data_IF_880782096336
#
_entry.id   IF_880782096336
#
_cell.length_a   1.000
_cell.length_b   1.000
_cell.length_c   1.000
_cell.angle_alpha   90.00
_cell.angle_beta   90.00
_cell.angle_gamma   90.00
#
_symmetry.space_group_name_H-M   'P 1'
#
loop_
_entity.id
_entity.type
_entity.pdbx_description
1 polymer ?
#
# COMPACT_ATOMS: atom_id res chain seq x y z
N UNK A 1 32.49 -2.56 6.66
CA UNK A 1 31.78 -1.75 7.44
C UNK A 1 30.01 -1.90 6.86
N UNK A 2 29.83 -1.24 5.48
CA UNK A 2 29.17 -0.99 4.39
C UNK A 2 28.04 -2.44 4.45
N UNK A 3 28.80 -3.71 4.33
CA UNK A 3 28.02 -5.02 4.29
C UNK A 3 27.40 -4.99 5.95
N UNK A 4 27.99 -5.45 6.79
CA UNK A 4 27.73 -5.08 8.28
C UNK A 4 26.23 -4.33 8.43
N UNK A 5 26.59 -3.31 7.93
CA UNK A 5 25.36 -2.11 8.06
C UNK A 5 24.22 -2.49 7.36
N UNK A 6 23.98 -3.18 6.07
CA UNK A 6 23.38 -3.43 5.66
C UNK A 6 22.48 -4.58 5.62
N UNK A 7 23.27 -5.76 6.34
CA UNK A 7 22.77 -6.84 6.95
C UNK A 7 22.01 -6.32 7.92
N UNK A 8 22.01 -5.18 9.12
CA UNK A 8 21.87 -5.29 9.98
C UNK A 8 19.95 -4.45 9.56
N UNK A 9 20.67 -3.57 8.92
CA UNK A 9 19.33 -3.00 8.38
C UNK A 9 18.22 -3.81 7.53
N UNK A 10 18.65 -4.53 6.59
CA UNK A 10 17.58 -5.76 6.03
C UNK A 10 16.77 -6.49 7.13
N UNK A 11 17.82 -7.14 8.28
CA UNK A 11 17.47 -8.37 9.37
C UNK A 11 16.19 -7.12 9.95
N UNK A 12 16.39 -6.03 10.35
CA UNK A 12 15.22 -4.92 11.41
C UNK A 12 14.49 -4.87 10.29
N UNK A 13 14.49 -4.40 8.79
CA UNK A 13 13.36 -4.44 7.74
C UNK A 13 12.40 -5.56 7.75
N UNK A 14 13.05 -6.96 7.66
CA UNK A 14 12.48 -7.95 7.82
C UNK A 14 11.75 -8.37 9.25
N UNK A 15 12.26 -8.19 10.61
CA UNK A 15 11.57 -8.10 12.00
C UNK A 15 10.16 -7.50 11.77
N UNK A 16 10.60 -6.14 11.24
CA UNK A 16 9.53 -5.09 11.43
C UNK A 16 8.29 -5.56 10.05
N UNK A 17 8.76 -6.18 8.78
CA UNK A 17 7.77 -6.85 7.62
C UNK A 17 6.66 -7.96 8.40
N UNK A 18 7.67 -8.65 9.07
CA UNK A 18 7.25 -9.85 9.55
C UNK A 18 5.69 -10.42 9.94
N UNK A 19 5.39 -9.38 11.29
CA UNK A 19 4.03 -8.68 11.84
C UNK A 19 2.54 -8.26 10.48
N UNK A 20 3.64 -7.61 10.03
CA UNK A 20 2.41 -7.03 8.71
C UNK A 20 2.05 -8.58 7.78
N UNK A 21 3.37 -9.32 7.37
CA UNK A 21 2.93 -10.27 6.94
C UNK A 21 2.28 -11.26 7.55
N UNK A 22 2.13 -11.26 8.66
CA UNK A 22 1.31 -12.29 9.77
C UNK A 22 -0.62 -11.49 9.34
N UNK A 23 -0.09 -10.41 9.85
CA UNK A 23 -1.58 -9.39 9.84
C UNK A 23 -2.41 -9.41 8.15
N UNK A 24 -1.43 -10.07 7.45
CA UNK A 24 -2.19 -9.54 5.43
C UNK A 24 -2.45 -10.79 5.43
N UNK A 25 -2.06 -11.62 6.35
CA UNK A 25 -2.44 -13.66 5.93
C UNK A 25 -3.56 -13.73 6.38
N UNK A 26 -3.44 -13.67 8.07
CA UNK A 26 -4.36 -14.17 9.18
C UNK A 26 -5.45 -13.37 9.54
N UNK A 27 -4.81 -11.90 9.18
CA UNK A 27 -6.13 -10.63 8.96
C UNK A 27 -7.29 -11.06 8.13
N UNK A 28 -7.19 -10.88 7.12
CA UNK A 28 -8.43 -11.71 6.65
C UNK A 28 -9.16 -12.92 6.59
N UNK A 29 -8.33 -13.84 6.95
CA UNK A 29 -8.71 -15.35 7.04
C UNK A 29 -9.90 -15.20 8.88
N UNK A 30 -9.14 -14.34 9.89
CA UNK A 30 -9.46 -14.41 11.26
C UNK A 30 -10.77 -13.74 11.25
N UNK A 31 -10.86 -12.56 10.42
CA UNK A 31 -11.73 -11.52 10.72
C UNK A 31 -13.00 -12.48 9.62
N UNK A 32 -12.65 -12.98 8.17
CA UNK A 32 -13.61 -13.72 7.23
C UNK A 32 -13.99 -14.84 8.22
N UNK A 33 -13.65 -15.36 9.08
CA UNK A 33 -13.92 -16.55 10.22
C UNK A 33 -14.63 -15.50 11.37
N UNK A 34 -14.46 -14.25 11.84
CA UNK A 34 -15.39 -14.00 12.91
C UNK A 34 -16.88 -13.32 12.12
N UNK A 35 -16.66 -12.98 10.98
CA UNK A 35 -17.63 -12.43 10.36
C UNK A 35 -18.62 -13.65 10.09
N UNK A 36 -18.43 -14.43 9.54
CA UNK A 36 -19.10 -15.95 9.44
C UNK A 36 -20.11 -16.20 11.10
N UNK A 37 -19.12 -16.66 11.93
CA UNK A 37 -19.79 -16.74 13.17
C UNK A 37 -20.69 -15.35 13.21
N UNK A 38 -20.60 -14.32 13.36
CA UNK A 38 -21.73 -13.29 12.86
C UNK A 38 -22.59 -13.13 12.54
N UNK A 39 -22.87 -14.07 11.38
CA UNK A 39 -23.65 -14.04 10.24
C UNK A 39 -23.53 -13.49 9.12
N UNK A 40 -22.88 -12.75 8.99
CA UNK A 40 -22.23 -11.26 8.12
C UNK A 40 -21.54 -11.98 6.97
N UNK A 41 -22.37 -12.88 6.41
CA UNK A 41 -21.92 -13.72 4.98
C UNK A 41 -21.63 -12.94 4.05
N UNK A 42 -22.62 -11.49 3.54
CA UNK A 42 -22.58 -10.94 2.48
C UNK A 42 -21.13 -10.22 2.91
N UNK A 43 -20.47 -9.75 4.03
CA UNK A 43 -19.34 -8.98 3.78
C UNK A 43 -18.41 -9.38 3.57
N UNK A 44 -18.14 -10.63 3.97
CA UNK A 44 -16.97 -11.80 3.60
C UNK A 44 -17.00 -11.99 2.44
N UNK A 45 -18.20 -12.50 1.48
CA UNK A 45 -18.38 -12.38 0.15
C UNK A 45 -18.10 -10.83 -0.86
N UNK A 46 -18.15 -9.85 -0.37
CA UNK A 46 -18.04 -8.76 -0.79
C UNK A 46 -16.23 -8.05 -0.25
N UNK A 47 -16.14 -8.35 0.46
CA UNK A 47 -14.32 -8.78 0.55
C UNK A 47 -13.75 -9.57 -0.61
N UNK A 48 -13.99 -10.19 -0.36
CA UNK A 48 -13.25 -11.18 -1.56
C UNK A 48 -13.84 -11.20 -2.90
N UNK A 49 -15.10 -10.43 -3.22
CA UNK A 49 -15.31 -9.63 -4.82
C UNK A 49 -14.44 -8.90 -4.82
N UNK A 50 -14.08 -7.66 -3.53
CA UNK A 50 -13.79 -6.46 -4.12
C UNK A 50 -12.08 -6.54 -4.62
N UNK A 51 -11.31 -8.15 -3.35
CA UNK A 51 -10.02 -8.39 -3.71
C UNK A 51 -10.06 -8.62 -5.04
N UNK A 52 -10.64 -9.75 -5.81
CA UNK A 52 -11.02 -10.12 -7.17
C UNK A 52 -11.11 -8.56 -8.19
N UNK A 53 -11.42 -8.17 -7.65
CA UNK A 53 -11.72 -6.69 -8.45
C UNK A 53 -10.71 -5.71 -8.79
N UNK A 54 -10.02 -5.66 -7.55
CA UNK A 54 -8.86 -5.10 -7.74
C UNK A 54 -8.15 -5.70 -8.51
N UNK A 55 -7.65 -6.72 -8.03
CA UNK A 55 -6.55 -7.09 -8.70
C UNK A 55 -6.91 -7.64 -10.20
N UNK A 56 -7.74 -7.81 -10.28
CA UNK A 56 -8.26 -8.23 -11.90
C UNK A 56 -8.16 -6.92 -12.80
N UNK A 57 -9.44 -6.06 -12.23
CA UNK A 57 -9.55 -5.27 -13.39
C UNK A 57 -9.49 -3.29 -13.00
N UNK A 58 -9.34 -3.22 -11.38
CA UNK A 58 -9.46 -1.90 -10.88
C UNK A 58 -7.82 -1.49 -11.30
N UNK A 59 -6.79 -2.58 -10.22
CA UNK A 59 -5.64 -1.73 -10.55
C UNK A 59 -4.81 -2.34 -11.91
N UNK A 60 -4.46 -2.87 -12.33
CA UNK A 60 -4.01 -3.29 -14.22
C UNK A 60 -4.75 -2.04 -15.01
N UNK A 61 -5.53 -1.92 -14.69
CA UNK A 61 -6.37 -0.52 -15.47
C UNK A 61 -5.63 0.64 -15.11
N UNK A 62 -6.06 0.62 -13.95
CA UNK A 62 -5.35 2.04 -13.23
C UNK A 62 -3.75 2.38 -13.49
N UNK A 63 -3.36 1.11 -13.46
CA UNK A 63 -1.67 1.29 -13.39
C UNK A 63 -1.21 1.46 -14.69
N UNK A 64 -2.32 1.43 -15.78
CA UNK A 64 -1.73 1.08 -17.75
C UNK A 64 -1.06 2.25 -17.70
N UNK A 65 -1.71 3.53 -17.50
CA UNK A 65 -0.81 5.14 -17.61
C UNK A 65 0.59 4.86 -17.26
N UNK A 66 1.22 4.16 -16.24
CA UNK A 66 2.07 4.13 -15.89
C UNK A 66 3.57 3.31 -16.71
N UNK A 67 2.69 2.60 -17.72
CA UNK A 67 4.07 1.55 -18.35
C UNK A 67 3.99 2.58 -19.35
N UNK A 68 2.99 3.64 -19.96
CA UNK A 68 3.08 4.13 -21.09
C UNK A 68 4.29 5.32 -20.86
N UNK A 69 4.08 5.79 -19.32
CA UNK A 69 5.05 6.90 -19.29
C UNK A 69 6.71 6.17 -19.11
N UNK A 70 7.06 5.01 -18.57
CA UNK A 70 8.11 4.50 -18.87
C UNK A 70 8.58 4.53 -19.87
N UNK A 71 7.88 4.33 -21.31
CA UNK A 71 8.41 4.42 -22.65
C UNK A 71 9.41 5.66 -22.44
N UNK A 72 9.31 6.61 -21.85
CA UNK A 72 10.39 7.74 -22.61
C UNK A 72 11.53 8.14 -21.90
N UNK A 73 11.24 7.08 -20.76
CA UNK A 73 12.45 7.03 -19.58
C UNK A 73 13.95 6.34 -20.08
N UNK A 74 13.55 5.20 -21.36
CA UNK A 74 14.26 4.49 -22.00
C UNK A 74 15.03 5.07 -22.85
N UNK A 75 14.62 6.43 -23.63
CA UNK A 75 14.90 7.24 -25.05
C UNK A 75 15.83 8.35 -24.16
N UNK A 76 15.35 8.77 -22.89
CA UNK A 76 15.82 9.92 -22.01
C UNK A 76 17.20 9.47 -21.34
N UNK A 77 17.96 8.46 -20.87
CA UNK A 77 18.99 7.87 -20.63
C UNK A 77 20.27 8.95 -20.87
N UNK A 78 20.40 9.54 -21.51
CA UNK A 78 21.55 10.82 -21.64
C UNK A 78 21.36 11.84 -21.58
N UNK A 79 19.98 12.30 -20.96
CA UNK A 79 19.47 13.64 -19.31
C UNK A 79 19.23 13.03 -18.84
N UNK A 80 20.76 12.74 -17.62
CA UNK A 80 19.72 12.79 -16.48
C UNK A 80 18.99 13.43 -15.07
N UNK A 81 18.46 14.95 -15.65
CA UNK A 81 17.50 15.67 -15.14
C UNK A 81 16.39 15.60 -15.34
N UNK A 82 16.16 14.70 -16.70
CA UNK A 82 14.97 14.89 -17.21
C UNK A 82 14.08 13.44 -16.77
N UNK A 83 15.18 12.41 -16.42
CA UNK A 83 14.99 11.29 -16.12
C UNK A 83 14.72 11.22 -14.95
N UNK A 84 15.08 11.54 -14.20
CA UNK A 84 14.71 12.05 -12.75
C UNK A 84 13.57 12.58 -12.16
N UNK A 85 12.79 13.63 -12.93
CA UNK A 85 12.08 14.08 -12.86
C UNK A 85 10.15 13.64 -13.44
N UNK A 86 10.63 12.67 -14.24
CA UNK A 86 9.74 11.55 -14.70
C UNK A 86 9.81 10.44 -13.83
N UNK A 87 10.51 9.83 -13.63
CA UNK A 87 10.51 8.61 -12.76
C UNK A 87 9.98 9.11 -11.17
N UNK A 88 10.04 10.44 -10.99
CA UNK A 88 9.48 11.17 -9.59
C UNK A 88 7.73 11.34 -9.82
N UNK A 89 7.60 11.64 -11.22
CA UNK A 89 5.88 11.91 -11.87
C UNK A 89 5.25 10.35 -11.77
N UNK A 90 6.43 9.16 -12.14
CA UNK A 90 5.59 7.79 -12.51
C UNK A 90 5.42 7.45 -10.68
N UNK A 91 6.40 7.72 -9.95
CA UNK A 91 6.06 6.97 -8.77
C UNK A 91 5.06 7.73 -7.95
N UNK A 92 4.80 9.18 -8.41
CA UNK A 92 3.81 9.92 -7.31
C UNK A 92 2.67 9.30 -7.99
N UNK A 93 2.18 8.94 -9.33
CA UNK A 93 1.00 8.71 -9.81
C UNK A 93 0.37 7.39 -9.11
N UNK A 94 1.70 6.07 -8.85
CA UNK A 94 1.34 5.00 -8.56
C UNK A 94 0.68 5.08 -6.95
N UNK A 95 1.68 5.60 -6.10
CA UNK A 95 1.14 6.71 -4.87
C UNK A 95 -0.43 6.71 -4.51
N UNK A 96 -0.63 7.65 -5.76
CA UNK A 96 -1.72 8.53 -5.54
C UNK A 96 -2.57 7.43 -5.84
N UNK A 97 -2.65 6.11 -6.46
CA UNK A 97 -3.69 5.08 -7.11
C UNK A 97 -3.79 4.47 -5.30
N UNK A 98 -2.57 3.94 -4.85
CA UNK A 98 -2.52 3.42 -3.92
C UNK A 98 -3.12 4.37 -2.84
N UNK A 99 -2.87 5.71 -2.46
CA UNK A 99 -3.75 6.13 -1.41
C UNK A 99 -4.92 6.01 -1.83
N UNK A 100 -5.61 6.55 -3.30
CA UNK A 100 -6.58 6.69 -3.27
C UNK A 100 -7.93 4.75 -3.14
N UNK A 101 -7.10 4.27 -3.78
CA UNK A 101 -7.78 2.75 -3.06
C UNK A 101 -7.75 2.35 -2.21
N UNK A 102 -6.81 2.76 -1.16
CA UNK A 102 -7.34 2.20 0.51
C UNK A 102 -7.98 3.11 1.36
N UNK A 103 -8.05 4.22 0.74
CA UNK A 103 -9.07 5.14 1.46
C UNK A 103 -10.56 5.09 0.88
N UNK A 104 -10.74 4.84 -0.10
CA UNK A 104 -11.91 4.27 -0.30
C UNK A 104 -12.30 3.04 -0.04
N UNK A 105 -11.81 1.97 0.01
CA UNK A 105 -11.88 0.84 0.17
C UNK A 105 -12.00 1.18 1.90
N UNK A 106 -11.61 1.58 2.72
CA UNK A 106 -11.33 2.03 4.07
C UNK A 106 -12.85 2.28 4.83
N UNK A 107 -13.08 3.71 3.36
CA UNK A 107 -14.71 4.23 3.61
C UNK A 107 -15.57 3.53 3.63
N UNK A 108 -15.88 2.55 2.55
CA UNK A 108 -16.69 1.18 1.63
C UNK A 108 -16.90 0.73 2.94
N UNK A 109 -16.16 0.03 4.00
CA UNK A 109 -15.81 -1.21 4.98
C UNK A 109 -16.80 0.14 6.22
N UNK A 110 -16.11 0.86 6.22
CA UNK A 110 -16.17 1.93 8.00
C UNK A 110 -17.77 2.14 7.60
N UNK A 111 -18.69 2.13 6.27
CA UNK A 111 -20.32 2.56 6.60
C UNK A 111 -21.02 1.24 6.29
N UNK A 112 -20.10 0.09 6.13
CA UNK A 112 -20.98 -1.41 6.16
C UNK A 112 -21.27 -1.61 7.45
N UNK A 113 -20.04 -1.20 8.74
CA UNK A 113 -19.95 -1.60 10.34
C UNK A 113 -21.07 -1.28 10.89
N UNK A 114 -21.34 -2.63 11.68
CA UNK A 114 -22.22 -1.99 12.73
C UNK A 114 -21.41 -2.09 13.98
N UNK A 115 -21.69 -2.00 15.18
CA UNK A 115 -21.46 -2.20 16.86
C UNK A 115 -20.61 -3.36 17.30
N UNK A 116 -21.16 -4.74 16.38
CA UNK A 116 -20.16 -5.70 16.86
C UNK A 116 -19.70 -6.20 15.82
N UNK A 117 -20.06 -5.72 14.48
CA UNK A 117 -18.75 -5.95 13.41
C UNK A 117 -17.89 -4.84 13.36
N UNK A 118 -17.94 -4.19 13.62
CA UNK A 118 -16.77 -2.74 13.24
C UNK A 118 -14.89 -3.14 13.13
N UNK A 119 -14.88 -4.02 14.62
CA UNK A 119 -13.72 -4.74 14.30
C UNK A 119 -13.20 -5.70 13.33
N UNK A 120 -13.76 -7.08 13.18
CA UNK A 120 -13.60 -7.70 12.52
C UNK A 120 -13.65 -7.42 10.29
N UNK A 121 -14.89 -6.27 10.16
CA UNK A 121 -15.14 -5.74 9.28
C UNK A 121 -13.93 -4.53 8.79
N UNK A 122 -12.88 -3.90 9.49
CA UNK A 122 -11.86 -2.99 9.35
C UNK A 122 -10.28 -4.15 9.39
N UNK A 123 -10.41 -5.37 10.07
CA UNK A 123 -9.28 -6.14 9.82
C UNK A 123 -9.51 -6.45 8.21
N UNK A 124 -10.76 -6.88 7.67
CA UNK A 124 -11.29 -7.43 6.26
C UNK A 124 -10.85 -6.53 5.56
N UNK A 125 -10.79 -5.17 5.62
CA UNK A 125 -11.14 -4.57 4.68
C UNK A 125 -8.99 -3.82 4.28
N UNK A 126 -8.61 -4.35 5.59
CA UNK A 126 -7.10 -3.77 5.63
C UNK A 126 -6.23 -5.32 4.79
N UNK A 127 -6.93 -6.16 4.35
CA UNK A 127 -6.35 -7.10 3.63
C UNK A 127 -6.98 -7.36 1.92
N UNK A 128 -8.45 -6.49 2.19
CA UNK A 128 -8.89 -6.39 0.69
C UNK A 128 -7.99 -4.98 0.02
N UNK A 129 -7.66 -4.14 0.94
CA UNK A 129 -6.83 -3.11 0.35
C UNK A 129 -5.57 -3.24 -0.12
N UNK A 130 -4.63 -3.80 1.11
CA UNK A 130 -3.65 -4.08 1.40
C UNK A 130 -2.99 -5.06 0.14
N UNK A 131 -3.48 -6.27 -0.14
CA UNK A 131 -2.77 -7.20 0.04
C UNK A 131 -2.99 -7.64 -1.81
N UNK A 132 -3.58 -6.98 -2.77
CA UNK A 132 -3.25 -6.60 -3.78
C UNK A 132 -2.26 -5.90 -4.19
N UNK A 133 -1.81 -4.51 -3.55
CA UNK A 133 -0.22 -3.70 -3.57
C UNK A 133 0.53 -5.00 -3.23
N UNK A 134 0.56 -6.01 -2.33
CA UNK A 134 1.72 -6.35 -2.01
C UNK A 134 2.23 -7.66 -3.19
N UNK A 135 1.03 -8.18 -3.70
CA UNK A 135 1.39 -8.69 -4.65
C UNK A 135 1.68 -7.84 -6.37
N UNK A 136 2.26 -6.54 -6.36
CA UNK A 136 2.22 -5.79 -7.27
C UNK A 136 3.10 -5.72 -7.00
N UNK A 137 4.03 -5.42 -5.53
CA UNK A 137 5.00 -4.56 -5.33
C UNK A 137 6.07 -5.77 -5.60
N UNK A 138 5.90 -6.69 -5.18
CA UNK A 138 6.87 -8.19 -5.43
C UNK A 138 7.54 -8.26 -7.20
N UNK A 139 6.12 -7.64 -8.32
CA UNK A 139 7.01 -7.97 -9.64
C UNK A 139 7.58 -6.45 -9.98
N UNK A 140 7.41 -5.31 -8.98
CA UNK A 140 8.06 -4.24 -9.38
C UNK A 140 10.01 -3.94 -9.18
N UNK A 141 9.76 -4.82 -8.30
CA UNK A 141 11.22 -4.51 -7.08
C UNK A 141 11.03 -3.95 -5.42
N UNK A 142 12.09 -3.65 -4.83
CA UNK A 142 12.44 -3.50 -3.75
C UNK A 142 12.33 -2.41 -3.10
N UNK A 143 12.25 -1.07 -3.98
CA UNK A 143 11.65 0.45 -4.09
C UNK A 143 10.11 0.93 -4.07
N UNK A 144 9.84 -0.48 -4.41
CA UNK A 144 8.16 -0.35 -4.22
C UNK A 144 7.71 -1.21 -3.39
N UNK A 145 8.24 -1.95 -2.31
CA UNK A 145 7.90 -2.58 -2.00
C UNK A 145 7.95 -1.84 -0.42
N UNK A 146 8.72 -0.68 -0.08
CA UNK A 146 9.28 0.21 1.00
C UNK A 146 7.78 1.22 0.85
N UNK A 147 7.20 1.43 -0.74
CA UNK A 147 5.68 2.34 -0.70
C UNK A 147 4.64 1.20 -0.02
N UNK A 148 4.64 0.21 -0.41
CA UNK A 148 3.46 -0.92 0.13
C UNK A 148 3.27 -0.56 1.47
N UNK A 149 4.97 -0.76 2.38
CA UNK A 149 4.97 -1.26 3.91
C UNK A 149 4.36 0.15 4.30
N UNK A 150 4.70 1.13 3.78
CA UNK A 150 3.81 2.21 4.36
C UNK A 150 2.81 2.79 4.36
N UNK A 151 2.39 1.81 2.78
CA UNK A 151 0.86 1.79 3.15
C UNK A 151 0.01 1.26 3.91
N UNK A 152 0.66 -0.02 4.07
CA UNK A 152 0.16 -0.83 4.81
C UNK A 152 0.19 -0.32 6.57
N UNK A 153 1.12 0.45 6.63
CA UNK A 153 1.41 1.26 7.96
C UNK A 153 0.17 2.75 8.51
N UNK A 154 0.17 3.34 7.04
CA UNK A 154 -0.96 4.05 7.26
C UNK A 154 -2.02 3.80 7.28
N UNK A 155 -2.58 2.10 6.86
CA UNK A 155 -3.84 2.06 6.62
C UNK A 155 -4.31 1.48 8.30
N UNK A 156 -2.87 0.73 8.85
CA UNK A 156 -3.49 0.08 10.46
C UNK A 156 -4.00 1.55 10.88
N UNK A 157 -2.76 2.66 11.24
CA UNK A 157 -2.80 3.96 11.48
C UNK A 157 -4.55 4.74 11.30
N UNK A 158 -5.21 4.66 10.17
CA UNK A 158 -6.52 5.13 9.49
C UNK A 158 -7.39 4.11 10.24
N UNK A 159 -7.16 2.95 10.62
CA UNK A 159 -7.68 2.13 11.32
C UNK A 159 -8.36 2.58 13.06
N UNK A 160 -6.77 2.83 13.49
CA UNK A 160 -6.84 2.88 15.05
C UNK A 160 -7.97 4.30 15.21
N UNK A 161 -7.29 5.29 14.31
CA UNK A 161 -7.73 6.84 14.26
C UNK A 161 -9.53 6.96 14.28
N UNK A 162 -10.02 5.49 13.51
CA UNK A 162 -11.16 5.52 13.00
C UNK A 162 -11.95 4.80 14.47
N UNK A 163 -11.14 4.03 14.99
CA UNK A 163 -11.66 3.50 16.02
C UNK A 163 -11.57 4.42 17.13
N UNK A 164 -10.99 5.44 17.41
CA UNK A 164 -11.11 6.47 18.29
C UNK A 164 -12.31 7.61 17.75
N UNK A 165 -12.53 7.29 16.56
CA UNK A 165 -14.00 8.48 16.32
C UNK A 165 -13.33 9.70 15.97
N UNK A 166 -11.99 9.51 15.11
CA UNK A 166 -11.59 10.86 14.52
C UNK A 166 -12.29 11.20 13.23
N UNK A 167 -12.51 12.66 12.91
CA UNK A 167 -13.37 12.90 11.58
C UNK A 167 -12.41 11.67 10.53
N UNK A 168 -13.05 11.53 9.53
CA UNK A 168 -12.46 10.85 8.25
C UNK A 168 -11.34 11.95 7.22
N UNK A 169 -11.90 13.08 7.20
CA UNK A 169 -10.92 14.42 6.80
C UNK A 169 -9.26 14.01 7.22
N UNK A 170 -9.21 13.81 8.43
CA UNK A 170 -7.81 14.13 9.60
C UNK A 170 -7.38 12.86 9.20
N UNK A 171 -8.17 12.00 9.23
CA UNK A 171 -7.47 10.16 8.39
C UNK A 171 -7.02 10.53 7.16
N UNK A 172 -7.62 11.19 6.09
CA UNK A 172 -7.31 11.35 4.47
C UNK A 172 -5.56 12.25 4.94
N UNK A 173 -5.98 13.16 5.40
CA UNK A 173 -4.26 13.75 5.82
C UNK A 173 -3.29 13.22 6.67
N UNK A 174 -3.94 12.21 7.17
CA UNK A 174 -2.97 11.60 8.18
C UNK A 174 -2.46 10.66 6.96
N UNK A 175 -2.73 9.63 6.39
CA UNK A 175 -2.40 8.84 5.58
C UNK A 175 -1.70 9.28 4.47
N UNK A 176 -2.16 10.95 3.93
CA UNK A 176 -1.54 11.51 2.63
C UNK A 176 -0.15 11.92 3.27
N UNK A 177 -0.25 11.89 4.37
CA UNK A 177 1.07 12.27 4.88
C UNK A 177 2.20 11.44 5.16
N UNK A 178 1.71 10.44 5.82
CA UNK A 178 2.49 8.98 5.62
C UNK A 178 3.02 8.69 4.10
N UNK A 179 2.35 8.94 3.32
CA UNK A 179 2.37 8.19 2.08
C UNK A 179 3.43 9.47 1.31
N UNK A 180 3.34 10.54 1.34
CA UNK A 180 4.35 11.76 1.04
C UNK A 180 5.62 11.58 1.40
N UNK A 181 5.81 11.27 3.02
CA UNK A 181 6.98 11.00 3.04
C UNK A 181 7.85 9.79 3.01
N UNK A 182 6.80 8.46 2.52
CA UNK A 182 7.41 7.08 2.17
C UNK A 182 8.27 7.66 0.42
N UNK A 183 7.14 8.51 -0.42
CA UNK A 183 7.87 8.80 -1.80
C UNK A 183 8.98 9.63 -1.70
N UNK A 184 8.94 10.29 -0.42
CA UNK A 184 10.91 10.89 -0.14
C UNK A 184 11.48 10.31 0.14
N UNK A 185 11.54 9.17 0.36
CA UNK A 185 12.68 8.54 1.44
C UNK A 185 12.75 7.27 -0.08
N UNK A 186 11.96 6.86 -0.85
CA UNK A 186 11.87 6.25 -2.14
C UNK A 186 12.85 7.29 -2.77
N UNK A 187 12.68 8.30 -3.16
CA UNK A 187 13.29 9.50 -4.23
C UNK A 187 14.68 9.06 -3.85
N UNK A 188 14.89 9.64 -2.43
CA UNK A 188 16.35 9.69 -2.16
C UNK A 188 17.17 8.17 -1.86
N UNK A 189 16.39 7.22 -1.91
CA UNK A 189 17.08 6.24 -2.64
C UNK A 189 17.47 6.00 -3.80
N UNK A 190 16.94 6.19 -4.69
CA UNK A 190 16.60 5.94 -6.12
C UNK A 190 17.96 7.10 -6.65
N UNK A 191 17.97 8.45 -6.17
CA UNK A 191 18.99 9.27 -6.04
C UNK A 191 20.14 8.32 -6.26
N UNK A 192 20.37 8.20 -4.49
CA UNK A 192 21.52 7.49 -4.42
C UNK A 192 22.24 6.55 -5.47
N UNK A 193 21.36 5.29 -5.96
CA UNK A 193 21.94 4.47 -7.29
C UNK A 193 22.47 4.93 -8.28
N UNK A 194 21.25 6.20 -8.87
CA UNK A 194 22.01 6.92 -10.13
C UNK A 194 23.46 7.86 -9.38
N UNK A 195 23.60 8.03 -8.47
CA UNK A 195 25.22 8.77 -8.17
C UNK A 195 25.92 7.72 -8.57
N UNK A 196 26.20 6.60 -7.61
CA UNK A 196 27.16 5.09 -7.58
C UNK A 196 27.56 4.67 -9.38
N UNK A 197 26.73 4.95 -9.83
CA UNK A 197 26.69 4.64 -11.60
C UNK A 197 27.08 5.42 -12.47
N UNK A 198 27.20 6.61 -12.00
CA UNK A 198 27.87 7.59 -12.80
C UNK A 198 29.50 8.04 -12.31
#
# INVERSE_FOLDING_TARGET
MTEKLNTILEAGLLMLITPLIILNLFGGIISGIWLIILGEWRIVLTGIAYTLLLNFFILPVALMPQFLLVIPVKFLMKRKILLIFYTFLVSLYSIGILAISCLWILNKFAHMANNDTFIPILILSYGVAIGPWFYFAKEEGDSTQIITFFGAISYIVAIIMLLFGVPFLTIIITFCAIMFFSHLLKFIILRREFSSAA
#
